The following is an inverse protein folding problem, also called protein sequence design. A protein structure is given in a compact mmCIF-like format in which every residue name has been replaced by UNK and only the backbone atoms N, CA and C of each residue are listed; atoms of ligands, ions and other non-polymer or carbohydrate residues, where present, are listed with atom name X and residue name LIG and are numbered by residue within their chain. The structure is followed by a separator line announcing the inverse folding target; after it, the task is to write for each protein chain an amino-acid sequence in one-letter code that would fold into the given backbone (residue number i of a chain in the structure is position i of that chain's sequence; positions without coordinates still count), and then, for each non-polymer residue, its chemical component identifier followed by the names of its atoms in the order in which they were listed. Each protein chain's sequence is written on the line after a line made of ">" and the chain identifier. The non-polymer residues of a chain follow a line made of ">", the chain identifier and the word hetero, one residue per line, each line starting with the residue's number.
data_IF_811529211123
#
_entry.id   IF_811529211123
#
_cell.length_a   1.000
_cell.length_b   1.000
_cell.length_c   1.000
_cell.angle_alpha   90.00
_cell.angle_beta   90.00
_cell.angle_gamma   90.00
#
_symmetry.space_group_name_H-M   'P 1'
#
loop_
_entity.id
_entity.type
_entity.pdbx_description
1 polymer ?
#
# COMPACT_ATOMS: atom_id res chain seq x y z
N UNK A 1 -28.97 11.33 14.66
CA UNK A 1 -30.42 10.81 14.00
C UNK A 1 -30.48 9.14 13.57
N UNK A 2 -31.37 8.24 14.37
CA UNK A 2 -30.98 6.84 14.14
C UNK A 2 -32.26 6.97 13.22
N UNK A 3 -31.88 6.22 11.73
CA UNK A 3 -33.07 5.82 10.83
C UNK A 3 -33.11 4.20 10.89
N UNK A 4 -34.17 3.57 10.94
CA UNK A 4 -34.97 2.44 10.60
C UNK A 4 -35.02 1.48 9.33
N UNK A 5 -34.06 1.12 8.98
CA UNK A 5 -33.64 0.49 7.28
C UNK A 5 -34.53 -0.76 6.93
N UNK A 6 -35.89 -0.38 6.22
CA UNK A 6 -36.68 -1.50 5.76
C UNK A 6 -35.98 -2.09 4.09
N UNK A 7 -35.21 -3.44 5.01
CA UNK A 7 -34.66 -4.34 3.53
C UNK A 7 -35.73 -4.29 2.68
N UNK A 8 -35.28 -4.50 1.54
CA UNK A 8 -36.21 -4.60 0.22
C UNK A 8 -36.19 -5.95 -0.33
N UNK A 9 -36.90 -6.78 -0.09
CA UNK A 9 -36.84 -8.35 -0.30
C UNK A 9 -36.35 -8.45 -1.74
N UNK A 10 -36.77 -7.91 -2.63
CA UNK A 10 -36.22 -7.82 -4.44
C UNK A 10 -34.87 -7.42 -4.29
N UNK A 11 -34.64 -6.58 -3.39
CA UNK A 11 -32.91 -6.05 -3.92
C UNK A 11 -32.03 -7.12 -2.57
N UNK A 12 -32.42 -8.09 -2.28
CA UNK A 12 -32.11 -8.76 -1.22
C UNK A 12 -30.97 -9.70 -2.02
N UNK A 13 -29.75 -10.06 -2.49
CA UNK A 13 -28.85 -10.86 -3.61
C UNK A 13 -29.22 -12.28 -3.40
N UNK A 14 -29.17 -12.94 -1.77
CA UNK A 14 -28.83 -14.09 -1.10
C UNK A 14 -30.37 -14.10 -0.93
N UNK A 15 -30.82 -15.74 -0.71
CA UNK A 15 -32.00 -16.43 -0.07
C UNK A 15 -32.21 -16.51 1.34
N UNK A 16 -30.78 -16.10 2.15
CA UNK A 16 -30.82 -15.39 3.27
C UNK A 16 -31.50 -14.37 3.69
N UNK A 17 -30.70 -13.46 2.44
CA UNK A 17 -31.44 -12.02 3.25
C UNK A 17 -32.73 -11.81 2.62
N UNK A 18 -33.14 -12.74 1.58
CA UNK A 18 -34.37 -12.55 1.76
C UNK A 18 -35.66 -12.94 2.52
N UNK A 19 -35.46 -13.92 3.38
CA UNK A 19 -35.76 -14.85 4.39
C UNK A 19 -35.71 -13.68 5.63
N UNK A 20 -34.74 -12.83 6.05
CA UNK A 20 -34.33 -12.00 7.03
C UNK A 20 -35.32 -10.39 6.73
N UNK A 21 -35.47 -10.04 4.99
CA UNK A 21 -35.75 -9.36 4.67
C UNK A 21 -37.50 -9.12 5.03
N UNK A 22 -38.16 -10.71 4.87
CA UNK A 22 -39.64 -10.75 4.63
C UNK A 22 -39.84 -10.65 6.61
N UNK A 23 -39.05 -11.50 7.30
CA UNK A 23 -38.88 -11.25 8.56
C UNK A 23 -39.17 -9.87 9.61
N UNK A 24 -38.51 -9.17 8.74
CA UNK A 24 -38.58 -7.71 9.16
C UNK A 24 -39.46 -7.13 8.85
N UNK A 25 -39.95 -7.27 7.55
CA UNK A 25 -41.27 -6.78 7.05
C UNK A 25 -42.42 -7.18 7.41
N UNK A 26 -42.66 -8.56 7.93
CA UNK A 26 -43.60 -9.10 8.78
C UNK A 26 -43.62 -8.26 10.22
N UNK A 27 -42.22 -8.03 10.76
CA UNK A 27 -42.64 -7.44 11.69
C UNK A 27 -41.72 -8.52 13.10
N UNK A 28 -41.24 -9.66 12.18
CA UNK A 28 -41.40 -10.93 12.98
C UNK A 28 -39.63 -10.66 13.68
N UNK A 29 -38.59 -10.05 12.87
CA UNK A 29 -37.20 -9.71 12.42
C UNK A 29 -37.15 -7.96 13.07
N UNK A 30 -36.59 -7.54 14.39
CA UNK A 30 -36.10 -5.70 14.29
C UNK A 30 -35.52 -5.28 13.01
N UNK A 31 -35.51 -4.20 12.57
CA UNK A 31 -34.96 -3.78 11.45
C UNK A 31 -33.57 -3.18 11.63
N UNK A 32 -32.87 -3.49 11.00
CA UNK A 32 -31.80 -2.59 11.67
C UNK A 32 -31.78 -1.38 11.40
N UNK A 33 -31.00 -0.24 12.65
CA UNK A 33 -31.09 0.58 12.76
C UNK A 33 -30.13 1.35 12.56
N UNK A 34 -29.70 2.43 11.90
CA UNK A 34 -28.31 3.05 11.25
C UNK A 34 -28.14 4.39 12.34
N UNK A 35 -27.27 4.81 12.90
CA UNK A 35 -26.80 5.94 13.68
C UNK A 35 -26.08 7.03 12.72
N UNK A 36 -26.80 7.91 11.58
CA UNK A 36 -26.31 8.67 10.73
C UNK A 36 -24.76 9.40 11.68
N UNK A 37 -25.25 9.95 12.32
CA UNK A 37 -24.28 10.73 12.90
C UNK A 37 -23.34 9.95 14.39
N UNK A 38 -23.18 9.10 14.66
CA UNK A 38 -22.58 8.27 15.09
C UNK A 38 -21.76 7.61 14.24
N UNK A 39 -22.27 6.73 13.21
CA UNK A 39 -21.35 6.28 12.36
C UNK A 39 -20.41 7.41 11.87
N UNK A 40 -21.10 8.55 11.35
CA UNK A 40 -19.85 9.87 10.90
C UNK A 40 -19.03 9.98 11.86
N UNK A 41 -19.11 9.84 12.84
CA UNK A 41 -18.11 9.86 14.23
C UNK A 41 -16.77 8.88 14.21
N UNK A 42 -17.47 7.82 13.88
CA UNK A 42 -16.76 6.36 13.81
C UNK A 42 -15.81 6.57 12.64
N UNK A 43 -16.22 6.86 11.59
CA UNK A 43 -15.59 7.12 10.62
C UNK A 43 -14.66 7.89 10.38
N UNK A 44 -14.60 9.10 10.94
CA UNK A 44 -13.88 10.20 10.99
C UNK A 44 -12.83 9.52 12.19
N UNK A 45 -13.02 8.56 13.32
CA UNK A 45 -11.94 8.37 13.79
C UNK A 45 -11.59 7.29 13.19
N UNK A 46 -11.91 6.66 12.54
CA UNK A 46 -11.35 5.69 11.68
C UNK A 46 -9.86 6.38 10.61
N UNK A 47 -10.90 7.58 9.55
CA UNK A 47 -10.36 7.74 8.95
C UNK A 47 -8.78 9.01 9.13
N UNK A 48 -9.24 9.75 10.75
CA UNK A 48 -7.75 10.56 10.56
C UNK A 48 -6.67 10.25 11.62
N UNK A 49 -6.86 8.77 12.01
CA UNK A 49 -5.96 8.56 13.28
C UNK A 49 -5.41 7.38 12.70
N UNK A 50 -5.61 6.69 11.97
CA UNK A 50 -5.09 4.90 11.93
C UNK A 50 -3.84 4.98 10.56
N UNK A 51 -4.50 5.32 9.22
CA UNK A 51 -3.71 4.93 8.37
C UNK A 51 -2.68 5.23 7.63
N UNK A 52 -2.19 6.15 8.50
CA UNK A 52 -0.76 6.94 7.93
C UNK A 52 -0.13 5.87 8.37
N UNK A 53 -0.33 6.12 10.30
CA UNK A 53 0.46 5.68 11.32
C UNK A 53 0.94 4.22 11.19
N UNK A 54 -0.61 3.19 11.76
CA UNK A 54 -0.52 2.00 11.19
C UNK A 54 -0.11 1.18 10.33
N UNK A 55 -0.30 2.21 8.67
CA UNK A 55 0.29 1.82 7.75
C UNK A 55 2.11 1.61 7.84
N UNK A 56 2.47 2.79 8.17
CA UNK A 56 4.16 2.85 8.78
C UNK A 56 4.20 2.30 9.46
N UNK A 57 3.89 1.80 10.83
CA UNK A 57 4.17 0.78 12.00
C UNK A 57 4.25 -0.62 11.70
N UNK A 58 3.23 -0.79 10.41
CA UNK A 58 2.97 -2.22 10.23
C UNK A 58 3.94 -2.38 8.68
N UNK A 59 4.52 -1.34 7.58
CA UNK A 59 5.55 -2.07 6.80
C UNK A 59 7.14 -1.12 7.50
N UNK A 60 7.08 -0.52 8.39
CA UNK A 60 8.58 -0.30 8.79
C UNK A 60 8.92 -2.24 9.05
N UNK A 61 10.92 -2.41 8.26
CA UNK A 61 11.01 -3.14 8.68
C UNK A 61 11.42 -3.25 9.86
N UNK A 62 11.34 -4.89 10.79
CA UNK A 62 12.27 -4.93 11.97
C UNK A 62 13.09 -5.21 12.42
N UNK A 63 13.90 -5.04 10.63
CA UNK A 63 15.45 -5.17 11.31
C UNK A 63 15.79 -3.82 10.46
N UNK A 64 17.30 -3.40 11.13
CA UNK A 64 17.94 -1.92 10.99
C UNK A 64 18.82 -2.43 9.33
N UNK A 65 18.43 -2.09 7.93
CA UNK A 65 19.27 -2.30 6.68
C UNK A 65 20.68 -1.78 6.85
N UNK A 66 21.50 -2.38 6.68
CA UNK A 66 22.76 -1.62 7.03
C UNK A 66 22.86 -0.76 6.28
N UNK A 67 23.51 0.52 6.39
CA UNK A 67 23.53 1.69 5.54
C UNK A 67 24.65 1.35 4.43
N UNK A 68 24.79 1.66 2.81
CA UNK A 68 25.83 0.97 2.19
C UNK A 68 27.04 1.92 1.74
N UNK A 69 27.86 1.35 2.49
CA UNK A 69 28.88 2.14 2.23
C UNK A 69 30.18 2.70 1.16
N UNK A 70 29.80 4.14 0.60
CA UNK A 70 30.42 4.51 -0.86
C UNK A 70 31.97 4.14 -0.93
N UNK A 71 32.31 3.02 -1.54
CA UNK A 71 33.06 2.51 -2.09
C UNK A 71 34.26 2.96 -3.27
N UNK A 72 35.14 4.25 -2.76
CA UNK A 72 35.51 4.95 -3.83
C UNK A 72 36.18 3.77 -4.66
N UNK A 73 36.20 3.40 -5.71
CA UNK A 73 36.41 2.82 -6.90
C UNK A 73 37.55 3.81 -7.71
N UNK A 74 38.76 3.70 -7.63
CA UNK A 74 40.12 4.39 -8.75
C UNK A 74 40.50 3.14 -9.49
N UNK A 75 40.27 3.49 -11.00
CA UNK A 75 40.72 2.86 -12.21
C UNK A 75 41.98 2.61 -12.19
N UNK A 76 42.52 1.40 -12.25
CA UNK A 76 44.14 1.04 -12.28
C UNK A 76 44.02 1.40 -14.06
N UNK A 77 45.46 1.85 -13.71
CA UNK A 77 45.59 2.22 -15.61
C UNK A 77 45.84 1.41 -16.05
N UNK A 78 45.57 1.13 -17.29
CA UNK A 78 45.52 -0.21 -18.44
C UNK A 78 46.71 -0.18 -19.34
N UNK A 79 47.35 0.55 -19.02
CA UNK A 79 48.37 0.94 -20.38
C UNK A 79 49.72 1.51 -20.36
N UNK A 80 50.66 1.43 -20.02
CA UNK A 80 51.78 2.20 -20.31
C UNK A 80 51.85 3.38 -21.19
N UNK A 81 51.96 4.57 -21.21
CA UNK A 81 52.13 5.55 -22.16
C UNK A 81 53.52 5.23 -23.06
N UNK A 82 54.50 4.69 -22.43
CA UNK A 82 55.60 4.15 -23.09
C UNK A 82 55.25 3.57 -24.85
N UNK A 83 54.26 2.45 -24.80
CA UNK A 83 54.21 1.87 -25.46
C UNK A 83 53.69 2.38 -27.01
N UNK A 84 52.90 3.70 -26.72
CA UNK A 84 52.73 4.29 -28.12
C UNK A 84 53.69 4.71 -28.61
N UNK A 85 55.52 5.29 -27.49
CA UNK A 85 56.13 5.71 -28.32
C UNK A 85 57.18 5.15 -28.88
N UNK A 86 57.43 3.29 -28.33
CA UNK A 86 57.75 2.42 -29.07
C UNK A 86 57.19 2.14 -30.40
N UNK A 87 55.49 1.65 -30.34
CA UNK A 87 55.04 2.06 -31.75
C UNK A 87 55.05 2.99 -32.77
N UNK A 88 55.11 3.82 -31.96
CA UNK A 88 55.36 5.21 -33.20
C UNK A 88 57.17 5.62 -33.96
N UNK A 89 57.77 4.77 -32.96
CA UNK A 89 59.48 4.22 -33.28
C UNK A 89 59.18 3.52 -34.74
N UNK A 90 58.45 1.94 -34.10
CA UNK A 90 58.47 1.15 -35.34
C UNK A 90 58.07 1.34 -36.42
N UNK A 91 56.95 2.31 -36.45
CA UNK A 91 56.05 3.20 -37.72
C UNK A 91 56.94 4.01 -38.32
N UNK A 92 58.38 4.81 -37.94
CA UNK A 92 58.40 5.79 -37.98
C UNK A 92 60.05 5.23 -39.21
N UNK A 93 60.26 3.70 -38.40
CA UNK A 93 61.50 3.48 -38.80
C UNK A 93 61.49 2.80 -40.77
N UNK A 94 60.89 2.92 -41.08
CA UNK A 94 60.26 2.29 -42.46
C UNK A 94 60.54 2.93 -43.33
#
# INVERSE_FOLDING_TARGET
>A
MSEEIKPNVEQASTEDAKLTAEEIASGEAKAPSVDMDKDYQAAQQLSVGKGAKASQDATAPEYQMAESEEKKTEAKSTGDPADYKAMADEIGSK
#
